data_IF_912888244817
#
_entry.id   IF_912888244817
#
_cell.length_a   1.000
_cell.length_b   1.000
_cell.length_c   1.000
_cell.angle_alpha   90.00
_cell.angle_beta   90.00
_cell.angle_gamma   90.00
#
_symmetry.space_group_name_H-M   'P 1'
#
loop_
_entity.id
_entity.type
_entity.pdbx_description
1 polymer ?
#
# COMPACT_ATOMS: atom_id res chain seq x y z
N UNK A 1 -16.47 1.28 -0.80
CA UNK A 1 -15.32 0.33 -1.42
C UNK A 1 -15.22 -0.27 -0.21
N UNK A 2 -14.75 -2.03 -1.04
CA UNK A 2 -13.96 -2.44 0.30
C UNK A 2 -12.97 -1.90 0.44
N UNK A 3 -11.84 -1.70 1.71
CA UNK A 3 -11.45 -0.83 2.26
C UNK A 3 -9.97 -2.36 2.42
N UNK A 4 -9.57 -2.47 0.91
CA UNK A 4 -8.40 -3.04 1.22
C UNK A 4 -7.19 -2.40 1.73
N UNK A 5 -6.68 -3.13 3.12
CA UNK A 5 -5.88 -2.96 4.13
C UNK A 5 -4.39 -2.00 3.35
N UNK A 6 -4.10 -1.22 4.21
CA UNK A 6 -2.24 -0.40 3.35
C UNK A 6 -1.33 -1.75 3.32
N UNK A 7 -1.54 -2.79 3.98
CA UNK A 7 -0.45 -3.31 3.74
C UNK A 7 -1.00 -4.59 2.45
N UNK A 8 -2.01 -5.13 2.01
CA UNK A 8 -2.53 -5.68 0.96
C UNK A 8 -2.62 -4.84 -0.57
N UNK A 9 -2.32 -3.48 -0.28
CA UNK A 9 -2.28 -2.59 -1.49
C UNK A 9 -0.67 -2.72 -2.07
N UNK A 10 -0.04 -2.77 -0.69
CA UNK A 10 1.80 -2.99 -1.35
C UNK A 10 1.56 -3.80 -1.57
N UNK A 11 1.58 -5.16 -1.11
CA UNK A 11 1.41 -6.62 -2.21
C UNK A 11 1.00 -6.26 -3.77
N UNK A 12 -0.05 -5.96 -3.96
CA UNK A 12 -0.65 -5.80 -5.23
C UNK A 12 0.48 -4.87 -6.10
N UNK A 13 1.09 -4.21 -5.52
CA UNK A 13 1.76 -3.33 -6.60
C UNK A 13 3.21 -3.71 -6.49
N UNK A 14 4.11 -4.45 -5.19
CA UNK A 14 4.89 -5.09 -5.35
C UNK A 14 4.87 -6.53 -6.64
N UNK A 15 3.81 -7.37 -6.68
CA UNK A 15 3.54 -8.12 -7.73
C UNK A 15 3.20 -7.70 -8.95
N UNK A 16 3.03 -6.40 -9.37
CA UNK A 16 2.82 -6.20 -10.99
C UNK A 16 3.91 -5.40 -10.97
N UNK A 17 5.12 -4.84 -10.89
CA UNK A 17 6.20 -4.74 -10.61
C UNK A 17 7.15 -5.86 -10.98
N UNK A 18 6.88 -6.88 -10.09
CA UNK A 18 7.67 -8.00 -10.67
C UNK A 18 6.99 -9.06 -11.82
N UNK A 19 5.77 -7.90 -12.70
CA UNK A 19 5.69 -8.62 -14.23
C UNK A 19 4.45 -8.91 -14.12
N UNK A 20 3.90 -9.67 -12.99
CA UNK A 20 2.68 -10.47 -12.93
C UNK A 20 1.41 -9.79 -13.46
N UNK A 21 0.97 -10.62 -14.23
CA UNK A 21 -0.51 -9.84 -14.71
C UNK A 21 -1.51 -9.56 -13.59
N UNK A 22 -2.60 -8.76 -14.57
CA UNK A 22 -3.83 -8.55 -13.33
C UNK A 22 -4.52 -9.33 -12.48
N UNK A 23 -4.55 -10.72 -13.66
CA UNK A 23 -5.32 -11.46 -13.63
C UNK A 23 -4.82 -12.87 -12.33
N UNK A 24 -3.22 -12.30 -12.61
CA UNK A 24 -2.56 -13.66 -11.39
C UNK A 24 -3.12 -12.95 -10.12
N UNK A 25 -2.65 -11.25 -10.20
CA UNK A 25 -2.59 -10.96 -8.52
C UNK A 25 -3.81 -10.58 -8.40
N UNK A 26 -4.91 -10.88 -8.96
CA UNK A 26 -6.40 -10.62 -8.63
C UNK A 26 -6.21 -12.64 -7.92
N UNK A 27 -6.16 -13.12 -8.63
CA UNK A 27 -6.15 -14.85 -7.81
C UNK A 27 -5.31 -14.46 -7.06
N UNK A 28 -4.07 -14.51 -6.88
CA UNK A 28 -3.55 -14.61 -4.98
C UNK A 28 -4.03 -13.51 -4.52
N UNK A 29 -4.60 -12.43 -4.41
CA UNK A 29 -4.44 -11.47 -3.44
C UNK A 29 -6.45 -11.97 -3.13
N UNK A 30 -7.31 -12.75 -3.81
CA UNK A 30 -8.67 -12.81 -3.79
C UNK A 30 -9.27 -11.60 -3.76
N UNK A 31 -9.22 -10.78 -5.11
CA UNK A 31 -9.39 -9.36 -5.36
C UNK A 31 -10.27 -9.36 -6.64
N UNK A 32 -11.14 -8.58 -7.30
CA UNK A 32 -11.45 -8.17 -7.94
C UNK A 32 -10.47 -7.57 -9.09
N UNK A 33 -10.29 -8.11 -10.56
CA UNK A 33 -9.15 -7.39 -11.72
C UNK A 33 -9.32 -5.94 -11.60
N UNK A 34 -10.44 -5.42 -11.33
CA UNK A 34 -10.71 -3.98 -11.36
C UNK A 34 -9.53 -3.44 -10.35
N UNK A 35 -10.05 -3.72 -9.18
CA UNK A 35 -9.34 -3.39 -8.02
C UNK A 35 -7.89 -3.23 -7.81
N UNK A 36 -7.61 -4.44 -8.46
CA UNK A 36 -6.08 -4.47 -8.83
C UNK A 36 -5.88 -3.20 -9.88
N UNK A 37 -6.25 -3.43 -10.83
CA UNK A 37 -5.75 -2.03 -11.85
C UNK A 37 -5.94 -1.09 -11.29
N UNK A 38 -6.95 -0.10 -10.30
CA UNK A 38 -7.57 0.70 -9.44
C UNK A 38 -6.33 0.96 -8.68
N UNK A 39 -5.28 0.28 -7.90
CA UNK A 39 -4.40 0.26 -7.14
C UNK A 39 -3.43 0.40 -8.33
N UNK A 40 -3.08 -0.28 -8.86
CA UNK A 40 -1.51 -0.38 -9.78
C UNK A 40 -1.99 1.39 -10.62
N UNK A 41 -2.81 2.05 -10.76
CA UNK A 41 -2.79 3.22 -11.69
C UNK A 41 -2.87 3.92 -10.83
N UNK A 42 -3.31 3.84 -9.19
CA UNK A 42 -2.54 5.31 -8.33
C UNK A 42 -1.74 4.98 -7.34
N UNK A 43 -1.09 3.79 -7.28
CA UNK A 43 0.00 4.01 -6.67
C UNK A 43 1.22 3.74 -7.44
N UNK A 44 1.15 2.63 -8.55
CA UNK A 44 2.55 2.26 -9.44
C UNK A 44 3.49 3.35 -9.94
N UNK A 45 3.11 4.73 -10.34
CA UNK A 45 3.82 5.68 -10.77
C UNK A 45 4.35 6.26 -9.49
N UNK A 46 3.54 6.23 -8.35
CA UNK A 46 3.98 7.21 -7.16
C UNK A 46 3.74 5.75 -5.98
N UNK A 47 5.38 5.69 -6.25
CA UNK A 47 5.90 4.24 -5.03
C UNK A 47 5.99 4.87 -3.70
N UNK A 48 5.56 6.32 -3.41
CA UNK A 48 5.72 7.03 -1.91
C UNK A 48 3.88 6.73 -2.09
N UNK A 49 3.78 5.99 -1.02
CA UNK A 49 2.42 5.61 -0.24
C UNK A 49 2.30 6.52 0.61
N UNK A 50 3.85 7.76 1.26
CA UNK A 50 3.71 8.86 1.88
C UNK A 50 3.38 10.00 1.52
N UNK A 51 4.00 9.89 -0.05
CA UNK A 51 3.73 11.27 -0.46
C UNK A 51 2.45 11.95 -0.98
N UNK A 52 1.13 10.81 -0.73
CA UNK A 52 -0.20 11.29 -0.91
C UNK A 52 0.03 12.30 0.30
N UNK A 53 0.33 13.26 0.62
CA UNK A 53 0.25 14.32 1.65
C UNK A 53 -1.52 14.46 1.83
N UNK A 54 -1.60 14.54 3.42
CA UNK A 54 -3.43 14.49 3.90
C UNK A 54 -3.62 15.20 3.26
N UNK A 55 -5.08 15.42 2.56
CA UNK A 55 -5.93 16.36 1.98
C UNK A 55 -5.90 17.48 2.87
N UNK A 56 -6.06 18.46 2.52
CA UNK A 56 -5.63 19.52 4.27
C UNK A 56 -6.56 19.51 4.93
N UNK A 57 -5.57 19.69 6.39
CA UNK A 57 -6.46 19.37 7.41
C UNK A 57 -6.49 18.23 8.07
N UNK A 58 -6.04 17.17 7.20
CA UNK A 58 -5.80 15.85 8.13
C UNK A 58 -4.63 15.21 8.29
N UNK A 59 -4.40 15.14 9.34
CA UNK A 59 -2.62 14.38 9.76
C UNK A 59 -2.39 13.22 9.37
N UNK A 60 -0.93 13.21 8.80
CA UNK A 60 -0.46 11.92 8.11
C UNK A 60 -0.59 10.73 8.76
N UNK A 61 -0.98 9.34 8.12
CA UNK A 61 -1.48 8.16 8.77
C UNK A 61 -0.01 7.65 9.61
N UNK A 62 0.90 8.12 9.12
CA UNK A 62 1.86 7.76 10.45
C UNK A 62 3.18 9.10 10.85
N UNK A 63 3.29 9.36 11.64
CA UNK A 63 3.86 10.48 12.11
C UNK A 63 5.30 10.09 12.60
N UNK A 64 6.39 10.57 12.29
CA UNK A 64 7.75 10.17 13.21
C UNK A 64 7.67 9.27 14.26
N UNK A 65 6.99 10.03 15.35
CA UNK A 65 6.72 9.20 16.46
C UNK A 65 6.60 7.93 15.80
N UNK A 66 5.51 7.88 15.16
CA UNK A 66 4.97 5.95 14.93
C UNK A 66 6.25 5.21 14.69
N UNK A 67 6.88 5.79 13.44
CA UNK A 67 7.98 5.40 13.12
C UNK A 67 8.89 4.85 13.98
N UNK A 68 9.67 5.56 14.91
CA UNK A 68 10.47 5.35 16.11
C UNK A 68 9.46 4.63 16.72
N UNK A 69 8.55 4.62 17.40
CA UNK A 69 8.20 3.67 18.26
C UNK A 69 8.48 2.10 17.49
N UNK A 70 7.88 2.03 16.37
CA UNK A 70 7.86 0.59 15.59
C UNK A 70 9.80 0.16 15.73
N UNK A 71 10.36 0.80 15.52
CA UNK A 71 11.92 0.78 15.52
C UNK A 71 12.51 0.19 17.10
N UNK A 72 12.04 1.13 17.61
CA UNK A 72 12.29 0.89 19.13
C UNK A 72 11.99 -0.47 19.51
N UNK A 73 10.76 -0.99 19.39
CA UNK A 73 10.36 -2.08 19.15
C UNK A 73 11.12 -3.34 18.90
N UNK A 74 11.41 -3.34 17.78
CA UNK A 74 12.49 -4.43 16.88
C UNK A 74 13.48 -4.65 17.59
N UNK A 75 14.06 -3.40 17.82
CA UNK A 75 15.60 -3.44 18.07
C UNK A 75 15.57 -3.67 19.90
N UNK A 76 14.34 -3.66 20.75
CA UNK A 76 14.38 -4.72 22.26
C UNK A 76 13.99 -6.07 22.27
N UNK A 77 13.69 -6.44 21.37
CA UNK A 77 13.42 -7.92 20.77
C UNK A 77 14.71 -9.13 20.76
#
# INVERSE_FOLDING_TARGET
>A
MADTSAPKKATIVALREAGLTTREVAKKENVAPSTVSRIAARYGPMHDFEAKGPRRGRKPLFTECDVRKAQNLLNTG
#
